data_IF_486976398900
#
_entry.id   IF_486976398900
#
_cell.length_a   1.000
_cell.length_b   1.000
_cell.length_c   1.000
_cell.angle_alpha   90.00
_cell.angle_beta   90.00
_cell.angle_gamma   90.00
#
_symmetry.space_group_name_H-M   'P 1'
#
loop_
_entity.id
_entity.type
_entity.pdbx_description
1 polymer ?
#
# COMPACT_ATOMS: atom_id res chain seq x y z
N UNK A 1 -27.86 20.10 -10.13
CA UNK A 1 -27.43 21.06 -9.37
C UNK A 1 -26.37 20.06 -8.39
N UNK A 2 -26.58 19.23 -7.79
CA UNK A 2 -25.78 18.57 -6.82
C UNK A 2 -24.40 18.03 -7.37
N UNK A 3 -24.58 17.01 -8.25
CA UNK A 3 -23.44 16.84 -9.00
C UNK A 3 -22.10 17.92 -9.26
N UNK A 4 -22.42 18.74 -9.42
CA UNK A 4 -21.46 19.60 -9.39
C UNK A 4 -20.57 20.73 -8.36
N UNK A 5 -21.34 20.25 -7.09
CA UNK A 5 -20.84 20.59 -5.91
C UNK A 5 -20.26 19.45 -4.89
N UNK A 6 -20.82 18.21 -5.60
CA UNK A 6 -19.88 17.42 -4.91
C UNK A 6 -18.53 16.63 -5.83
N UNK A 7 -18.15 17.26 -6.83
CA UNK A 7 -17.46 16.58 -7.45
C UNK A 7 -16.15 17.01 -6.40
N UNK A 8 -15.69 18.61 -6.45
CA UNK A 8 -14.55 18.66 -5.48
C UNK A 8 -14.28 18.27 -4.18
N UNK A 9 -15.27 17.63 -3.67
CA UNK A 9 -15.51 16.77 -2.63
C UNK A 9 -14.97 15.45 -2.82
N UNK A 10 -15.52 14.55 -3.52
CA UNK A 10 -15.65 13.09 -4.14
C UNK A 10 -14.07 13.06 -4.79
N UNK A 11 -13.61 13.79 -5.88
CA UNK A 11 -11.67 13.70 -6.29
C UNK A 11 -11.05 13.10 -4.85
N UNK A 12 -10.56 14.36 -4.25
CA UNK A 12 -9.63 13.93 -3.06
C UNK A 12 -9.59 12.65 -2.36
N UNK A 13 -10.94 12.26 -2.02
CA UNK A 13 -11.15 11.36 -1.20
C UNK A 13 -10.97 9.92 -2.34
N UNK A 14 -11.61 10.03 -3.61
CA UNK A 14 -10.99 8.86 -4.09
C UNK A 14 -9.31 8.91 -4.59
N UNK A 15 -9.02 9.84 -4.82
CA UNK A 15 -7.52 9.91 -4.50
C UNK A 15 -6.94 9.32 -3.50
N UNK A 16 -7.29 9.33 -1.64
CA UNK A 16 -6.60 9.60 -1.07
C UNK A 16 -7.41 7.74 -0.68
N UNK A 17 -8.31 7.21 -1.04
CA UNK A 17 -8.75 5.98 -1.35
C UNK A 17 -8.05 4.99 -2.26
N UNK A 18 -7.60 5.26 -3.52
CA UNK A 18 -7.08 4.84 -4.22
C UNK A 18 -5.00 4.38 -3.56
N UNK A 19 -4.75 5.20 -3.41
CA UNK A 19 -3.69 4.99 -2.57
C UNK A 19 -3.51 4.63 -1.45
N UNK A 20 -4.44 4.33 -0.49
CA UNK A 20 -4.63 3.62 0.54
C UNK A 20 -4.66 2.41 0.26
N UNK A 21 -5.19 1.74 -0.90
CA UNK A 21 -5.21 0.84 -1.32
C UNK A 21 -4.19 -0.06 -1.43
N UNK A 22 -2.69 0.47 -1.50
CA UNK A 22 -1.54 0.42 -1.88
C UNK A 22 -1.27 -0.62 -0.55
N UNK A 23 -1.25 -0.04 0.75
CA UNK A 23 -0.94 -0.69 1.39
C UNK A 23 -2.04 -1.90 1.85
N UNK A 24 -3.29 -1.54 1.60
CA UNK A 24 -3.92 -2.47 2.17
C UNK A 24 -3.91 -4.38 1.06
N UNK A 25 -3.05 -4.11 -0.39
CA UNK A 25 -3.35 -5.18 -0.91
C UNK A 25 -1.42 -5.87 -0.67
N UNK A 26 -0.59 -4.82 0.07
CA UNK A 26 0.83 -6.01 0.62
C UNK A 26 -0.05 -6.79 1.86
N UNK A 27 -0.85 -6.16 2.24
CA UNK A 27 -1.17 -6.98 3.68
C UNK A 27 -1.77 -7.88 3.74
N UNK A 28 -3.33 -7.92 1.97
CA UNK A 28 -3.70 -8.46 1.76
C UNK A 28 -2.75 -10.10 1.52
N UNK A 29 -1.47 -9.81 0.34
CA UNK A 29 -0.22 -10.46 0.34
C UNK A 29 0.26 -11.25 0.93
N UNK A 30 0.83 -10.43 1.98
CA UNK A 30 1.44 -11.11 3.34
C UNK A 30 0.64 -12.10 3.69
N UNK A 31 -0.76 -11.71 4.02
CA UNK A 31 -1.70 -13.06 4.46
C UNK A 31 -1.94 -13.67 4.08
N UNK A 32 -2.05 -13.51 3.00
CA UNK A 32 -2.06 -15.15 1.96
C UNK A 32 -0.79 -16.00 1.70
N UNK A 33 0.28 -15.33 1.78
CA UNK A 33 1.63 -15.81 2.05
C UNK A 33 1.87 -16.41 3.10
N UNK A 34 1.34 -16.21 4.45
CA UNK A 34 1.47 -16.95 5.77
C UNK A 34 0.56 -17.88 5.37
N UNK A 35 -0.51 -17.94 5.01
CA UNK A 35 -1.44 -18.89 4.81
C UNK A 35 -1.39 -20.07 3.75
N UNK A 36 0.15 -19.60 3.08
CA UNK A 36 0.69 -20.82 1.88
C UNK A 36 -0.49 -20.53 0.97
N UNK A 37 -0.88 -19.74 0.62
CA UNK A 37 -2.16 -19.62 -0.35
C UNK A 37 -2.10 -18.32 -1.04
N UNK A 38 -0.93 -17.88 -1.11
CA UNK A 38 -0.10 -17.46 -2.07
C UNK A 38 -0.20 -17.91 -3.39
N UNK A 39 0.42 -17.11 -4.48
CA UNK A 39 0.54 -17.73 -5.92
C UNK A 39 1.60 -18.56 -5.71
N UNK A 40 1.66 -19.73 -6.03
CA UNK A 40 2.69 -20.41 -6.05
C UNK A 40 3.94 -20.25 -7.47
N UNK A 41 5.12 -20.65 -6.37
CA UNK A 41 6.03 -19.81 -7.52
C UNK A 41 6.44 -18.62 -8.21
N UNK A 42 5.68 -17.62 -7.16
CA UNK A 42 6.36 -15.96 -7.47
C UNK A 42 6.50 -15.30 -6.45
N UNK A 43 8.07 -14.67 -6.61
CA UNK A 43 8.62 -14.13 -5.62
C UNK A 43 7.59 -12.81 -5.18
N UNK A 44 6.74 -12.94 -4.60
CA UNK A 44 5.93 -11.50 -4.05
C UNK A 44 6.62 -11.00 -2.74
N UNK A 45 5.99 -9.67 -2.63
CA UNK A 45 6.88 -9.26 -1.48
C UNK A 45 6.65 -9.49 -0.03
N UNK A 46 4.92 -10.42 -0.28
CA UNK A 46 4.36 -10.54 1.16
C UNK A 46 5.47 -12.24 1.20
N UNK A 47 5.58 -13.06 0.24
CA UNK A 47 6.25 -14.43 0.00
C UNK A 47 7.42 -14.15 0.59
N UNK A 48 8.56 -12.71 0.42
CA UNK A 48 9.84 -12.99 0.90
C UNK A 48 10.04 -12.71 2.15
N UNK A 49 8.94 -11.66 2.87
CA UNK A 49 9.26 -11.68 4.27
C UNK A 49 8.82 -13.00 4.84
N UNK A 50 7.85 -13.56 4.63
CA UNK A 50 7.22 -14.67 5.20
C UNK A 50 8.40 -16.08 5.79
N UNK A 51 9.29 -16.30 4.25
CA UNK A 51 10.26 -16.84 3.63
C UNK A 51 11.59 -16.45 4.40
N UNK A 52 11.66 -15.16 5.06
CA UNK A 52 12.58 -14.66 5.75
C UNK A 52 12.27 -14.13 7.21
N UNK A 53 11.27 -14.99 7.38
CA UNK A 53 11.22 -15.49 9.14
C UNK A 53 11.80 -16.74 9.39
N UNK A 54 12.31 -17.53 8.81
CA UNK A 54 13.05 -18.83 8.91
C UNK A 54 14.72 -18.34 9.00
N UNK A 55 15.37 -17.12 7.95
CA UNK A 55 16.62 -16.41 7.85
C UNK A 55 16.29 -14.92 8.25
N UNK A 56 16.46 -15.04 9.78
CA UNK A 56 16.27 -12.90 10.05
C UNK A 56 17.08 -12.58 9.53
N UNK A 57 18.53 -12.66 9.01
CA UNK A 57 19.17 -12.04 8.68
C UNK A 57 18.80 -11.23 7.27
N UNK A 58 18.36 -12.38 6.34
CA UNK A 58 17.59 -12.08 5.04
C UNK A 58 16.40 -11.28 5.22
N UNK A 59 15.49 -10.81 6.16
CA UNK A 59 14.60 -10.17 6.45
C UNK A 59 14.84 -8.36 5.91
N UNK A 60 16.01 -8.11 6.33
CA UNK A 60 16.27 -6.79 6.33
C UNK A 60 16.01 -6.10 4.80
N UNK A 61 16.32 -6.78 3.93
CA UNK A 61 16.01 -5.97 2.36
C UNK A 61 14.26 -5.69 2.21
N UNK A 62 13.62 -6.90 1.97
CA UNK A 62 12.44 -6.85 1.72
C UNK A 62 11.88 -5.80 3.12
N UNK A 63 12.11 -5.83 3.77
CA UNK A 63 11.58 -4.95 5.08
C UNK A 63 11.81 -4.00 5.03
N UNK A 64 12.81 -3.20 3.99
CA UNK A 64 13.53 -1.94 3.95
C UNK A 64 12.24 -1.48 2.92
N UNK A 65 12.22 -2.39 1.94
CA UNK A 65 11.32 -1.98 0.93
C UNK A 65 10.01 -1.38 0.76
N UNK A 66 9.34 -2.53 1.54
CA UNK A 66 7.80 -2.15 2.27
C UNK A 66 7.70 -1.23 2.92
N UNK A 67 8.85 -0.63 4.15
CA UNK A 67 8.77 0.50 4.69
C UNK A 67 8.93 1.52 3.79
N UNK A 68 9.72 1.35 2.58
CA UNK A 68 10.23 2.67 1.68
C UNK A 68 8.52 2.66 1.43
N UNK A 69 8.31 1.60 0.89
CA UNK A 69 6.90 2.10 -0.15
C UNK A 69 5.69 2.60 0.58
N UNK A 70 5.50 2.08 1.59
CA UNK A 70 4.73 1.84 2.42
C UNK A 70 4.72 4.04 3.00
N UNK A 71 5.92 3.98 3.66
CA UNK A 71 5.90 5.85 3.77
C UNK A 71 5.60 6.83 2.50
N UNK A 72 6.78 5.97 1.32
CA UNK A 72 6.69 7.35 -0.04
C UNK A 72 5.28 7.12 0.28
N UNK A 73 3.99 5.72 -0.66
CA UNK A 73 2.52 6.09 -0.49
C UNK A 73 1.94 7.21 0.57
N UNK A 74 2.20 7.20 1.82
CA UNK A 74 2.24 7.71 2.49
C UNK A 74 1.94 9.69 2.40
N UNK A 75 3.36 9.89 1.78
CA UNK A 75 3.56 10.90 1.78
C UNK A 75 2.79 11.81 0.62
N UNK A 76 2.69 10.71 -0.41
CA UNK A 76 2.04 11.03 -1.45
C UNK A 76 0.43 11.33 -1.25
N UNK A 77 -0.19 11.08 -0.36
CA UNK A 77 -1.42 10.84 0.61
C UNK A 77 -1.53 11.91 1.07
N UNK A 78 -0.66 12.56 1.53
CA UNK A 78 -0.14 14.07 2.09
C UNK A 78 -0.19 14.97 1.54
N UNK A 79 0.57 14.64 0.60
CA UNK A 79 0.77 15.76 -0.33
C UNK A 79 -0.10 15.98 -1.33
N UNK A 80 -1.15 15.41 -1.80
CA UNK A 80 -2.47 15.05 -2.26
C UNK A 80 -3.53 15.80 -1.86
N UNK A 81 -3.95 15.43 -0.41
CA UNK A 81 -4.85 15.66 0.57
C UNK A 81 -4.34 17.71 0.57
N UNK A 82 -3.06 17.85 1.09
CA UNK A 82 -2.88 19.38 0.79
C UNK A 82 -3.05 20.33 -0.20
N UNK A 83 -2.85 19.30 -1.01
CA UNK A 83 -3.00 20.07 -2.83
C UNK A 83 -4.17 20.22 -2.57
N UNK A 84 -5.14 19.32 -2.82
CA UNK A 84 -6.52 19.77 -3.19
C UNK A 84 -7.22 20.05 -1.88
N UNK A 85 -7.21 20.56 -1.06
CA UNK A 85 -7.47 21.15 0.33
C UNK A 85 -6.88 22.65 0.22
N UNK A 86 -6.24 22.98 -0.47
CA UNK A 86 -5.57 24.50 -1.06
C UNK A 86 -6.33 25.09 -2.38
N UNK A 87 -7.50 23.88 -3.03
CA UNK A 87 -8.15 24.74 -4.05
C UNK A 87 -9.55 24.88 -3.95
#
# INVERSE_FOLDING_TARGET
MLFKKMIPHLIPTLITQLIFTIPGALIADMSLSILNLSVQNTATLGSLIVQSIQFPVQNIIPLLTIITLLASTQFIALGMKKAVGRS
#
